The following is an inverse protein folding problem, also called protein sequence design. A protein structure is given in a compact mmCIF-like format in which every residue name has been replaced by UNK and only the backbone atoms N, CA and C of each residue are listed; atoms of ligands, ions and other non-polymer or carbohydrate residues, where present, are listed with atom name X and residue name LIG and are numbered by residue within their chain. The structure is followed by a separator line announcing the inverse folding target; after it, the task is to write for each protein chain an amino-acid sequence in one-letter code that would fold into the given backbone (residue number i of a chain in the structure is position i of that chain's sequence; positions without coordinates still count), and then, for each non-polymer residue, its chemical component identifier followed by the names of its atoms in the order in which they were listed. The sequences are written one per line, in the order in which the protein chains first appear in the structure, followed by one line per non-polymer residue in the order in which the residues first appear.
data_IF_750058410360
#
_entry.id   IF_750058410360
#
_cell.length_a   1.000
_cell.length_b   1.000
_cell.length_c   1.000
_cell.angle_alpha   90.00
_cell.angle_beta   90.00
_cell.angle_gamma   90.00
#
_symmetry.space_group_name_H-M   'P 1'
#
loop_
_entity.id
_entity.type
_entity.pdbx_description
1 polymer ?
#
# COMPACT_ATOMS: atom_id res chain seq x y z
N UNK A 1 -40.94 45.75 -26.32
CA UNK A 1 -39.69 45.35 -26.26
C UNK A 1 -39.68 45.30 -24.91
N UNK A 2 -39.14 43.66 -24.66
CA UNK A 2 -38.00 42.83 -24.60
C UNK A 2 -36.57 43.33 -23.96
N UNK A 3 -35.87 42.60 -23.22
CA UNK A 3 -35.85 41.49 -22.85
C UNK A 3 -35.14 41.39 -21.36
N UNK A 4 -35.91 40.29 -20.57
CA UNK A 4 -35.66 40.03 -19.11
C UNK A 4 -34.58 39.05 -19.73
N UNK A 5 -33.50 39.33 -19.29
CA UNK A 5 -32.01 38.43 -18.98
C UNK A 5 -32.08 37.82 -17.70
N UNK A 6 -33.11 36.67 -17.56
CA UNK A 6 -32.77 35.98 -16.59
C UNK A 6 -31.97 34.51 -16.74
N UNK A 7 -30.73 35.28 -15.58
CA UNK A 7 -29.41 34.21 -15.61
C UNK A 7 -30.21 32.78 -14.64
N UNK A 8 -29.95 31.78 -15.61
CA UNK A 8 -30.53 30.36 -15.38
C UNK A 8 -28.85 30.39 -14.81
N UNK A 9 -28.75 29.80 -13.32
CA UNK A 9 -27.88 29.38 -12.67
C UNK A 9 -28.22 28.29 -12.54
N UNK A 10 -27.69 27.55 -13.28
CA UNK A 10 -27.67 25.71 -13.05
C UNK A 10 -26.64 25.45 -11.93
N UNK A 11 -27.35 25.97 -10.63
CA UNK A 11 -26.75 24.95 -9.32
C UNK A 11 -27.16 23.25 -9.76
N UNK A 12 -25.61 22.97 -9.99
CA UNK A 12 -25.48 21.52 -10.49
C UNK A 12 -25.49 21.21 -9.01
N UNK A 13 -26.55 20.38 -8.62
CA UNK A 13 -26.20 19.66 -7.39
C UNK A 13 -24.83 18.83 -6.82
N UNK A 14 -23.92 18.52 -6.07
CA UNK A 14 -23.08 18.02 -5.85
C UNK A 14 -23.91 16.29 -6.27
N UNK A 15 -23.38 15.54 -7.04
CA UNK A 15 -24.26 14.26 -7.08
C UNK A 15 -23.58 13.13 -5.44
N UNK A 16 -24.13 13.42 -4.36
CA UNK A 16 -23.86 12.08 -3.10
C UNK A 16 -23.94 10.88 -3.67
N UNK A 17 -22.47 10.11 -3.03
CA UNK A 17 -22.20 8.98 -3.26
C UNK A 17 -23.51 8.11 -2.65
N UNK A 18 -23.92 6.87 -3.93
CA UNK A 18 -25.16 5.97 -3.03
C UNK A 18 -24.38 5.50 -1.70
N UNK A 19 -25.45 5.22 -1.28
CA UNK A 19 -25.09 4.29 0.21
C UNK A 19 -24.46 3.15 -0.16
N UNK A 20 -24.38 2.50 -0.96
CA UNK A 20 -23.63 1.27 -1.68
C UNK A 20 -22.10 1.42 -2.12
N UNK A 21 -22.15 2.63 -2.61
CA UNK A 21 -20.57 2.81 -2.64
C UNK A 21 -19.92 3.66 -1.61
N UNK A 22 -20.86 4.02 -0.71
CA UNK A 22 -19.84 4.80 0.82
C UNK A 22 -19.91 3.54 1.60
N UNK A 23 -20.72 2.03 1.56
CA UNK A 23 -20.43 0.80 2.40
C UNK A 23 -19.15 0.60 1.04
N UNK A 24 -18.84 0.24 0.12
CA UNK A 24 -18.10 -0.26 -0.32
C UNK A 24 -17.02 0.28 -0.26
N UNK A 25 -16.38 2.19 -0.05
CA UNK A 25 -15.48 2.60 0.24
C UNK A 25 -15.09 2.28 1.45
N UNK A 26 -16.09 2.06 2.85
CA UNK A 26 -15.86 1.74 3.98
C UNK A 26 -15.32 0.54 4.22
N UNK A 27 -15.91 -0.25 3.11
CA UNK A 27 -15.11 -1.71 3.19
C UNK A 27 -13.39 -1.81 2.78
N UNK A 28 -13.29 -0.62 1.72
CA UNK A 28 -11.53 -0.76 1.27
C UNK A 28 -11.09 -0.12 2.36
N UNK A 29 -11.43 1.26 3.17
CA UNK A 29 -10.58 2.01 3.65
C UNK A 29 -10.26 1.87 5.50
N UNK A 30 -11.08 0.59 5.73
CA UNK A 30 -10.32 -0.26 6.84
C UNK A 30 -9.42 -0.82 7.09
N UNK A 31 -8.65 -0.69 8.32
CA UNK A 31 -7.61 -1.50 8.82
C UNK A 31 -7.95 -2.97 9.04
N UNK A 32 -7.31 -3.78 8.62
CA UNK A 32 -7.11 -5.33 8.67
C UNK A 32 -6.64 -6.04 9.79
N UNK A 33 -6.39 -6.69 10.65
CA UNK A 33 -5.15 -7.68 11.00
C UNK A 33 -4.16 -8.31 9.72
N UNK A 34 -3.13 -8.41 9.89
CA UNK A 34 -2.15 -8.90 9.04
C UNK A 34 -2.66 -10.35 8.44
N UNK A 35 -3.01 -10.89 7.22
CA UNK A 35 -3.54 -12.06 7.13
C UNK A 35 -3.40 -12.27 5.62
N UNK A 36 -3.42 -13.50 5.64
CA UNK A 36 -2.64 -14.15 3.70
C UNK A 36 -3.40 -12.85 2.21
N UNK A 37 -4.04 -12.37 2.36
CA UNK A 37 -4.69 -11.17 1.82
C UNK A 37 -3.76 -10.34 1.26
N UNK A 38 -3.36 -10.18 2.87
CA UNK A 38 -2.12 -9.03 2.74
C UNK A 38 -0.55 -9.18 2.08
N UNK A 39 -0.20 -10.58 2.20
CA UNK A 39 0.83 -11.20 1.85
C UNK A 39 1.03 -11.61 0.29
N UNK A 40 0.47 -10.45 -0.81
CA UNK A 40 0.24 -10.85 -2.04
C UNK A 40 1.42 -9.83 -2.76
N UNK A 41 2.66 -9.61 -2.63
CA UNK A 41 3.58 -8.77 -3.34
C UNK A 41 3.12 -8.09 -3.84
N UNK A 42 1.77 -7.40 -3.52
CA UNK A 42 1.36 -5.82 -4.17
C UNK A 42 1.67 -5.07 -2.79
N UNK A 43 1.99 -3.63 -3.18
CA UNK A 43 2.30 -2.63 -2.44
C UNK A 43 0.54 -2.59 -1.67
N UNK A 44 0.68 -1.72 -0.14
CA UNK A 44 -0.39 -1.84 0.89
C UNK A 44 0.17 -0.79 1.29
N UNK A 45 -0.80 0.20 2.41
CA UNK A 45 -0.66 0.48 3.50
C UNK A 45 -0.70 -0.33 4.91
N UNK A 46 0.66 -0.22 5.40
CA UNK A 46 1.15 -0.99 6.39
C UNK A 46 0.95 0.00 8.12
N UNK A 47 0.48 -1.05 9.02
CA UNK A 47 0.49 -0.38 10.18
C UNK A 47 1.35 -1.08 11.38
N UNK A 48 2.77 -0.62 11.80
CA UNK A 48 3.72 -1.19 12.95
C UNK A 48 3.82 -0.39 13.92
N UNK A 49 3.78 -1.11 15.07
CA UNK A 49 4.06 -0.42 16.07
C UNK A 49 5.99 -0.24 16.15
N UNK A 50 6.66 1.26 16.62
CA UNK A 50 7.97 1.12 17.20
C UNK A 50 8.51 0.63 18.27
N UNK A 51 9.66 0.51 18.30
CA UNK A 51 10.28 -0.13 20.03
C UNK A 51 9.36 0.84 21.05
N UNK A 52 9.11 2.02 20.65
CA UNK A 52 8.38 2.35 22.10
C UNK A 52 6.66 2.39 22.19
N UNK A 53 6.65 1.34 21.18
CA UNK A 53 5.01 1.07 21.25
C UNK A 53 3.87 1.72 20.54
N UNK A 54 4.75 3.05 20.39
CA UNK A 54 3.89 3.91 18.83
C UNK A 54 3.47 3.53 17.60
N UNK A 55 2.39 3.55 17.18
CA UNK A 55 1.93 3.02 15.87
C UNK A 55 2.28 4.18 15.09
N UNK A 56 2.94 3.81 13.74
CA UNK A 56 3.53 4.13 12.53
C UNK A 56 2.66 3.70 11.16
N UNK A 57 2.42 4.55 10.12
CA UNK A 57 2.08 4.11 8.71
C UNK A 57 3.43 4.12 7.66
N UNK A 58 3.28 2.85 6.87
CA UNK A 58 4.36 2.89 6.06
C UNK A 58 3.30 2.43 4.38
N UNK A 59 4.24 2.19 3.43
CA UNK A 59 3.80 1.93 2.71
C UNK A 59 4.64 0.65 2.30
N UNK A 60 4.33 -0.55 2.20
CA UNK A 60 4.68 -1.57 1.85
C UNK A 60 4.53 -2.82 0.75
N UNK A 61 5.55 -3.92 0.86
CA UNK A 61 4.71 -5.12 0.33
C UNK A 61 5.29 -6.39 0.84
N UNK A 62 5.15 -7.54 0.57
CA UNK A 62 5.46 -8.98 0.73
C UNK A 62 6.58 -9.40 -0.13
N UNK A 63 7.46 -10.38 0.59
CA UNK A 63 8.31 -10.78 -0.27
C UNK A 63 7.97 -12.40 0.60
N UNK A 64 7.54 -13.50 -0.63
CA UNK A 64 7.50 -15.01 -0.48
C UNK A 64 8.86 -15.29 -0.45
N UNK A 65 9.63 -16.39 0.23
CA UNK A 65 10.91 -17.23 0.42
C UNK A 65 10.86 -17.52 -1.28
N UNK A 66 12.29 -17.09 -1.31
CA UNK A 66 13.02 -17.55 -2.77
C UNK A 66 12.20 -16.92 -3.74
N UNK A 67 11.19 -15.62 -3.97
CA UNK A 67 10.60 -15.06 -5.10
C UNK A 67 11.40 -14.38 -5.63
N UNK A 68 12.74 -13.61 -4.86
CA UNK A 68 13.15 -12.92 -5.59
C UNK A 68 14.72 -12.87 -5.43
N UNK A 69 15.03 -13.23 -6.70
CA UNK A 69 16.83 -13.60 -6.26
C UNK A 69 17.61 -12.22 -5.98
N UNK A 70 18.26 -12.48 -5.11
CA UNK A 70 19.59 -11.25 -4.94
C UNK A 70 20.87 -11.00 -5.65
N UNK A 71 20.58 -10.29 -6.50
CA UNK A 71 21.64 -9.99 -7.71
C UNK A 71 23.14 -9.00 -7.24
N UNK A 72 23.47 -9.04 -5.57
CA UNK A 72 23.85 -7.79 -5.02
C UNK A 72 25.17 -8.95 -5.45
N UNK A 73 26.64 -7.62 -5.37
CA UNK A 73 27.68 -8.76 -5.17
C UNK A 73 28.34 -8.66 -3.58
N UNK A 74 27.45 -8.43 -3.07
CA UNK A 74 27.35 -8.68 -1.53
C UNK A 74 26.82 -9.99 -0.92
N UNK A 75 27.02 -11.08 -0.91
CA UNK A 75 26.36 -12.08 -0.51
C UNK A 75 26.19 -12.60 0.93
N UNK A 76 25.61 -11.29 0.92
CA UNK A 76 25.80 -11.38 3.06
C UNK A 76 24.25 -10.74 3.42
N UNK A 77 22.94 -10.88 2.19
CA UNK A 77 22.19 -10.38 2.64
C UNK A 77 20.89 -11.23 1.70
N UNK A 78 21.63 -12.00 1.63
CA UNK A 78 19.58 -13.03 1.31
C UNK A 78 20.11 -13.91 1.95
N UNK A 79 18.58 -15.03 1.98
CA UNK A 79 18.49 -16.67 2.08
C UNK A 79 19.64 -17.41 1.00
N UNK A 80 19.86 -18.44 1.65
CA UNK A 80 20.94 -18.82 0.36
C UNK A 80 19.81 -20.46 0.12
N UNK A 81 19.51 -20.37 -0.78
CA UNK A 81 18.75 -21.75 -1.61
C UNK A 81 20.15 -22.88 -2.08
N UNK A 82 20.14 -24.09 -1.63
CA UNK A 82 21.36 -24.94 -1.65
C UNK A 82 20.64 -25.66 -3.23
N UNK A 83 19.23 -25.23 -3.61
CA UNK A 83 18.83 -26.42 -4.56
C UNK A 83 18.96 -25.84 -5.89
N UNK A 84 18.96 -24.60 -5.92
CA UNK A 84 19.76 -23.80 -7.45
C UNK A 84 21.29 -23.32 -6.86
N UNK A 85 21.41 -23.02 -6.22
CA UNK A 85 22.79 -22.85 -5.21
C UNK A 85 22.47 -20.79 -5.45
N UNK A 86 21.48 -20.52 -5.69
CA UNK A 86 21.56 -18.86 -5.32
C UNK A 86 21.18 -17.91 -4.37
N UNK A 87 21.42 -17.13 -4.11
CA UNK A 87 20.98 -16.13 -2.78
C UNK A 87 19.39 -15.32 -2.98
N UNK A 88 18.99 -15.03 -2.24
CA UNK A 88 17.21 -14.60 -2.10
C UNK A 88 17.12 -13.35 -1.13
N UNK A 89 16.42 -12.66 -1.92
CA UNK A 89 15.53 -11.84 -0.40
C UNK A 89 15.23 -12.19 0.66
N UNK A 90 15.01 -12.13 1.76
CA UNK A 90 14.56 -12.27 3.11
C UNK A 90 12.99 -12.57 2.68
N UNK A 91 12.01 -13.70 3.34
CA UNK A 91 11.00 -13.52 3.48
C UNK A 91 10.57 -12.71 4.40
N UNK A 92 9.75 -11.32 4.01
CA UNK A 92 8.78 -10.91 5.21
C UNK A 92 8.51 -9.30 4.10
N UNK A 93 8.22 -8.55 5.30
CA UNK A 93 7.58 -6.92 4.84
C UNK A 93 8.89 -6.06 4.23
N UNK A 94 9.24 -5.70 3.35
CA UNK A 94 9.66 -4.40 2.56
C UNK A 94 8.98 -2.85 2.64
N UNK A 95 9.69 -2.05 3.47
CA UNK A 95 8.99 -0.77 3.37
C UNK A 95 9.69 -0.02 1.69
N UNK A 96 8.31 0.21 1.17
CA UNK A 96 8.96 1.01 0.00
C UNK A 96 9.18 2.37 -0.11
N UNK A 97 10.17 2.96 -0.37
CA UNK A 97 10.70 3.75 -0.12
C UNK A 97 10.73 4.53 -1.72
N UNK A 98 10.73 6.14 -1.17
CA UNK A 98 11.35 6.83 -2.99
C UNK A 98 12.28 7.54 -2.03
N UNK A 99 13.64 7.15 -2.46
CA UNK A 99 15.05 7.81 -2.39
C UNK A 99 16.01 7.62 -3.76
N UNK A 100 16.43 8.54 -3.56
CA UNK A 100 17.20 8.20 -4.82
C UNK A 100 18.57 6.70 -4.55
N UNK A 101 18.62 6.39 -3.71
CA UNK A 101 19.68 4.98 -3.52
C UNK A 101 19.14 4.05 -3.11
N UNK A 102 17.94 3.90 -2.42
CA UNK A 102 17.04 2.43 -1.98
C UNK A 102 15.79 2.93 -2.69
N UNK A 103 15.10 1.45 -3.06
CA UNK A 103 13.79 1.46 -3.11
C UNK A 103 12.65 0.86 -2.60
N UNK A 104 13.15 0.09 -1.42
CA UNK A 104 12.79 -0.60 -0.15
C UNK A 104 14.22 -0.75 1.00
N UNK A 105 13.47 -0.73 2.18
CA UNK A 105 14.06 -1.75 2.87
C UNK A 105 13.82 -2.27 3.49
N UNK A 106 14.32 -3.93 4.23
CA UNK A 106 13.52 -4.71 4.77
C UNK A 106 12.73 -4.47 6.62
N UNK A 107 11.70 -4.22 6.21
CA UNK A 107 11.15 -3.92 7.61
C UNK A 107 10.66 -5.21 9.20
N UNK A 108 11.86 -5.09 9.78
CA UNK A 108 12.43 -6.00 10.54
C UNK A 108 11.38 -5.33 12.14
N UNK A 109 10.66 -4.24 11.51
CA UNK A 109 9.44 -4.33 12.56
C UNK A 109 8.30 -5.08 12.76
N UNK A 110 7.32 -5.14 13.98
CA UNK A 110 6.31 -6.15 13.92
C UNK A 110 5.15 -5.30 13.45
N UNK A 111 4.55 -5.70 12.05
CA UNK A 111 3.99 -5.34 11.08
C UNK A 111 1.98 -5.85 11.54
N UNK A 112 1.26 -4.76 11.89
CA UNK A 112 -0.02 -5.61 12.68
C UNK A 112 -1.07 -5.30 11.90
N UNK A 113 -1.32 -4.48 11.24
CA UNK A 113 -2.77 -4.10 10.16
C UNK A 113 -2.44 -3.23 8.72
N UNK A 114 -3.59 -3.85 7.91
CA UNK A 114 -3.06 -3.26 6.79
C UNK A 114 -4.47 -2.64 5.74
N UNK A 115 -3.97 -1.96 5.02
CA UNK A 115 -5.04 -1.70 4.07
C UNK A 115 -4.43 -1.79 3.16
N UNK A 116 -5.32 -2.08 2.03
CA UNK A 116 -4.96 -1.47 0.10
C UNK A 116 -5.30 -0.55 0.19
N UNK A 117 -4.02 0.15 -0.71
CA UNK A 117 -3.51 1.27 -0.88
C UNK A 117 -4.90 2.04 -1.93
N UNK A 118 -5.29 3.27 -1.73
CA UNK A 118 -6.37 4.23 -2.02
C UNK A 118 -6.42 3.91 -3.46
N UNK A 119 -7.38 3.71 -4.39
CA UNK A 119 -7.96 4.20 -5.79
C UNK A 119 -7.51 5.62 -5.85
N UNK A 120 -6.80 5.64 -6.94
CA UNK A 120 -6.33 7.14 -7.62
C UNK A 120 -8.03 7.26 -7.93
N UNK A 121 -8.82 8.39 -7.17
CA UNK A 121 -10.15 9.10 -8.16
C UNK A 121 -9.41 9.33 -9.15
N UNK A 122 -9.96 9.29 -10.40
CA UNK A 122 -9.78 10.13 -11.74
C UNK A 122 -10.37 12.03 -11.29
N UNK A 123 -8.99 12.77 -10.49
CA UNK A 123 -9.01 13.61 -10.22
C UNK A 123 -9.54 14.51 -11.65
N UNK A 124 -10.57 15.36 -11.09
CA UNK A 124 -11.18 16.35 -12.12
C UNK A 124 -10.49 17.14 -12.79
#
# INVERSE_FOLDING_TARGET
MNSDIKEHEEHSTPHGLSSAESASLNDLLCWRPIDDEAKCGKKRLLSLLNEAGKRRTIVGFWVDKFSIEDDSDEYEHGDFNEEDEMYYWHEGWYESIESHEFSCCHAIKTITHWMPLPKLSEAI
#
